data_IF_395460129832
#
_entry.id   IF_395460129832
#
_cell.length_a   1.000
_cell.length_b   1.000
_cell.length_c   1.000
_cell.angle_alpha   90.00
_cell.angle_beta   90.00
_cell.angle_gamma   90.00
#
_symmetry.space_group_name_H-M   'P 1'
#
loop_
_entity.id
_entity.type
_entity.pdbx_description
1 polymer ?
#
# COMPACT_ATOMS: atom_id res chain seq x y z
N UNK A 1 -27.78 -43.38 -36.97
CA UNK A 1 -26.38 -43.43 -36.87
C UNK A 1 -25.91 -42.29 -35.85
N UNK A 2 -26.32 -42.25 -34.28
CA UNK A 2 -26.24 -41.45 -33.06
C UNK A 2 -25.08 -42.22 -31.94
N UNK A 3 -23.90 -42.50 -31.67
CA UNK A 3 -23.15 -42.78 -31.02
C UNK A 3 -23.22 -41.81 -29.93
N UNK A 4 -23.77 -42.42 -28.38
CA UNK A 4 -23.54 -41.66 -27.71
C UNK A 4 -22.05 -41.42 -26.73
N UNK A 5 -21.96 -39.91 -26.14
CA UNK A 5 -20.86 -39.78 -25.80
C UNK A 5 -20.52 -41.05 -24.46
N UNK A 6 -19.19 -41.40 -23.81
CA UNK A 6 -18.77 -41.67 -23.21
C UNK A 6 -18.78 -40.89 -21.38
N UNK A 7 -19.36 -41.76 -20.52
CA UNK A 7 -19.76 -41.56 -19.03
C UNK A 7 -18.09 -41.01 -18.34
N UNK A 8 -18.35 -40.01 -18.08
CA UNK A 8 -17.35 -39.21 -17.02
C UNK A 8 -17.92 -39.64 -15.27
N UNK A 9 -17.21 -40.58 -15.16
CA UNK A 9 -17.07 -41.29 -13.45
C UNK A 9 -16.94 -40.46 -12.50
N UNK A 10 -17.72 -39.95 -11.66
CA UNK A 10 -16.69 -38.99 -10.51
C UNK A 10 -16.47 -39.93 -9.28
N UNK A 11 -15.67 -39.79 -8.48
CA UNK A 11 -15.19 -39.67 -7.45
C UNK A 11 -14.03 -40.29 -7.06
N UNK A 12 -12.70 -40.08 -6.58
CA UNK A 12 -12.45 -40.11 -4.93
C UNK A 12 -11.12 -38.78 -4.74
N UNK A 13 -11.76 -38.43 -3.80
CA UNK A 13 -10.71 -37.57 -2.89
C UNK A 13 -9.75 -39.10 -2.88
N UNK A 14 -7.96 -38.87 -3.21
CA UNK A 14 -7.59 -39.04 -1.71
C UNK A 14 -6.38 -37.53 -1.37
N UNK A 15 -5.88 -36.87 -0.35
CA UNK A 15 -5.12 -36.66 -0.05
C UNK A 15 -3.84 -37.14 0.22
N UNK A 16 -2.73 -36.03 0.38
CA UNK A 16 -1.35 -36.68 0.83
C UNK A 16 -0.39 -37.04 -0.07
N UNK A 17 0.73 -36.03 -0.61
CA UNK A 17 1.31 -34.87 0.30
C UNK A 17 2.47 -34.35 -0.04
N UNK A 18 2.90 -33.08 0.87
CA UNK A 18 4.29 -32.89 0.38
C UNK A 18 4.43 -31.53 -0.07
N UNK A 19 4.97 -29.92 0.06
CA UNK A 19 5.40 -28.97 -0.89
C UNK A 19 4.99 -27.47 -0.07
N UNK A 20 4.25 -27.77 0.62
CA UNK A 20 3.97 -26.52 1.30
C UNK A 20 4.58 -25.85 2.72
N UNK A 21 5.89 -26.31 2.94
CA UNK A 21 6.81 -26.13 4.41
C UNK A 21 7.66 -24.96 3.46
N UNK A 22 7.59 -23.98 2.90
CA UNK A 22 8.37 -23.09 2.44
C UNK A 22 7.67 -21.69 2.12
N UNK A 23 7.32 -20.58 3.45
CA UNK A 23 7.36 -19.11 3.62
C UNK A 23 6.36 -18.48 4.91
N UNK A 24 6.96 -19.90 5.76
CA UNK A 24 6.25 -18.94 7.26
C UNK A 24 7.36 -17.77 7.67
N UNK A 25 8.13 -17.88 7.39
CA UNK A 25 9.22 -16.30 7.64
C UNK A 25 9.51 -15.19 7.70
N UNK A 26 8.21 -14.54 7.10
CA UNK A 26 8.04 -12.83 6.60
C UNK A 26 6.67 -12.65 6.36
N UNK A 27 6.07 -13.52 7.08
CA UNK A 27 4.51 -12.69 7.01
C UNK A 27 5.30 -11.22 8.34
N UNK A 28 5.20 -9.99 7.80
CA UNK A 28 4.91 -8.95 8.87
C UNK A 28 3.79 -8.80 9.49
N UNK A 29 3.77 -9.19 10.77
CA UNK A 29 2.61 -9.30 11.38
C UNK A 29 1.57 -8.00 11.47
N UNK A 30 0.30 -8.31 10.39
CA UNK A 30 -0.21 -7.13 9.91
C UNK A 30 -0.84 -6.71 11.62
N UNK A 31 -0.46 -5.63 12.03
CA UNK A 31 -1.31 -5.39 13.62
C UNK A 31 -2.92 -5.37 12.88
N UNK A 32 -4.10 -6.20 14.05
CA UNK A 32 -4.93 -6.38 13.71
C UNK A 32 -5.91 -5.35 13.14
N UNK A 33 -5.74 -4.05 12.84
CA UNK A 33 -5.91 -2.73 12.48
C UNK A 33 -5.76 -2.72 11.16
N UNK A 34 -4.79 -2.97 10.65
CA UNK A 34 -4.16 -2.79 9.52
C UNK A 34 -4.72 -3.23 8.11
N UNK A 35 -5.85 -2.99 7.24
CA UNK A 35 -6.15 -3.48 6.09
C UNK A 35 -5.20 -4.49 5.56
N UNK A 36 -5.68 -5.49 5.33
CA UNK A 36 -5.47 -7.26 4.61
C UNK A 36 -6.21 -7.03 3.29
N UNK A 37 -5.84 -6.83 2.29
CA UNK A 37 -5.75 -6.89 0.74
C UNK A 37 -6.83 -8.00 0.31
N UNK A 38 -6.37 -9.30 1.33
CA UNK A 38 -7.17 -10.32 0.81
C UNK A 38 -8.66 -10.48 1.66
N UNK A 39 -8.77 -9.20 2.46
CA UNK A 39 -10.03 -9.61 3.26
C UNK A 39 -11.74 -9.96 2.35
N UNK A 40 -12.30 -10.56 2.93
CA UNK A 40 -13.57 -11.21 2.49
C UNK A 40 -14.45 -10.57 2.18
N UNK A 41 -14.70 -9.69 3.38
CA UNK A 41 -15.90 -8.47 3.85
C UNK A 41 -15.10 -6.76 3.27
N UNK A 42 -15.58 -6.70 1.73
CA UNK A 42 -15.00 -5.23 1.21
C UNK A 42 -15.24 -3.99 1.93
N UNK A 43 -16.84 -4.15 2.50
CA UNK A 43 -16.99 -2.55 3.69
C UNK A 43 -15.94 -2.34 4.66
N UNK A 44 -15.78 -3.76 5.23
CA UNK A 44 -14.48 -3.86 6.52
C UNK A 44 -13.42 -3.78 5.97
N UNK A 45 -13.04 -3.89 4.32
CA UNK A 45 -11.54 -3.81 3.97
C UNK A 45 -11.58 -1.82 3.43
N UNK A 46 -12.97 -1.51 3.37
CA UNK A 46 -12.58 -0.06 3.18
C UNK A 46 -12.44 0.56 3.67
N UNK A 47 -13.35 0.29 5.44
CA UNK A 47 -13.22 0.94 6.28
C UNK A 47 -12.00 1.29 7.11
N UNK A 48 -11.27 0.15 6.96
CA UNK A 48 -9.69 -0.25 7.75
C UNK A 48 -8.41 0.37 6.68
N UNK A 49 -8.88 0.69 5.26
CA UNK A 49 -8.12 1.65 4.31
C UNK A 49 -7.82 2.80 4.53
N UNK A 50 -9.40 3.59 4.67
CA UNK A 50 -9.48 4.99 5.05
C UNK A 50 -9.02 5.40 6.33
N UNK A 51 -9.34 3.91 7.46
CA UNK A 51 -8.62 4.37 8.97
C UNK A 51 -7.16 4.82 8.87
N UNK A 52 -6.17 4.03 7.92
CA UNK A 52 -5.21 3.67 8.54
C UNK A 52 -4.54 4.51 7.23
N UNK A 53 -4.93 5.14 6.32
CA UNK A 53 -4.57 5.97 4.89
C UNK A 53 -5.12 6.95 4.48
N UNK A 54 -5.78 7.85 5.95
CA UNK A 54 -6.89 9.21 5.44
C UNK A 54 -6.64 9.46 4.05
N UNK A 55 -5.42 10.23 3.87
CA UNK A 55 -4.39 11.09 3.13
C UNK A 55 -4.63 10.42 1.83
N UNK A 56 -3.86 9.22 1.47
CA UNK A 56 -2.80 9.08 0.47
C UNK A 56 -3.82 8.31 -0.53
N UNK A 57 -4.64 7.37 0.42
CA UNK A 57 -5.28 6.16 -0.52
C UNK A 57 -6.20 6.95 -1.87
N UNK A 58 -6.80 8.20 -1.35
CA UNK A 58 -7.30 9.01 -2.87
C UNK A 58 -6.82 8.56 -3.82
N UNK A 59 -5.21 9.10 -4.14
CA UNK A 59 -4.78 9.72 -4.94
C UNK A 59 -4.29 8.19 -5.72
N UNK A 60 -4.40 7.14 -5.63
CA UNK A 60 -4.41 6.04 -5.66
C UNK A 60 -5.49 5.88 -6.54
N UNK A 61 -6.88 6.25 -6.08
CA UNK A 61 -8.20 5.34 -6.61
C UNK A 61 -8.22 6.51 -7.84
N UNK A 62 -8.42 7.89 -7.88
CA UNK A 62 -8.32 8.59 -8.80
C UNK A 62 -6.90 8.93 -9.80
N UNK A 63 -5.94 8.23 -9.50
CA UNK A 63 -4.62 8.28 -10.20
C UNK A 63 -3.79 9.37 -10.17
N UNK A 64 -4.20 10.39 -9.61
CA UNK A 64 -3.47 12.13 -9.79
C UNK A 64 -1.77 11.99 -8.94
N UNK A 65 -1.21 12.59 -9.55
CA UNK A 65 0.06 12.65 -9.40
C UNK A 65 0.55 12.95 -8.10
N UNK A 66 0.87 12.58 -6.85
CA UNK A 66 1.14 13.07 -5.44
C UNK A 66 2.51 12.81 -4.57
N UNK A 67 3.04 13.85 -4.27
CA UNK A 67 4.69 13.78 -3.73
C UNK A 67 4.43 14.15 -2.41
N UNK A 68 5.34 13.66 -1.30
CA UNK A 68 6.09 13.78 0.48
C UNK A 68 6.73 14.10 0.53
N UNK A 69 6.32 15.39 0.94
CA UNK A 69 7.76 16.26 1.22
C UNK A 69 8.24 16.25 2.73
N UNK A 70 8.89 16.18 3.17
CA UNK A 70 9.42 16.85 4.86
C UNK A 70 9.81 18.34 5.29
N UNK A 71 8.88 18.79 5.16
CA UNK A 71 8.61 20.25 5.48
C UNK A 71 8.38 20.51 7.14
N UNK A 72 8.73 19.90 7.83
CA UNK A 72 8.18 20.01 9.10
C UNK A 72 8.37 19.37 10.54
N UNK A 73 9.31 19.59 11.17
CA UNK A 73 8.86 18.47 12.64
C UNK A 73 7.57 18.88 13.82
N UNK A 74 7.41 18.22 14.59
CA UNK A 74 6.25 18.19 15.93
C UNK A 74 7.01 19.33 16.83
N UNK A 75 6.48 19.77 17.42
CA UNK A 75 7.07 20.08 18.89
C UNK A 75 7.76 19.15 19.75
N UNK A 76 7.59 17.92 19.57
CA UNK A 76 8.40 16.81 20.40
C UNK A 76 9.07 16.50 19.28
N UNK A 77 9.95 17.13 18.44
CA UNK A 77 10.51 16.87 17.06
C UNK A 77 10.44 15.43 16.48
N UNK A 78 9.47 15.06 16.19
CA UNK A 78 8.73 14.23 15.46
C UNK A 78 9.18 14.47 13.82
N UNK A 79 9.41 14.44 12.71
CA UNK A 79 8.89 14.94 11.19
C UNK A 79 7.61 14.61 10.98
N UNK A 80 7.22 16.28 10.24
CA UNK A 80 6.00 16.50 9.63
C UNK A 80 6.36 16.64 8.13
N UNK A 81 4.91 15.84 7.22
CA UNK A 81 5.12 15.98 6.13
C UNK A 81 4.38 16.32 5.44
N UNK A 82 4.12 17.26 3.94
CA UNK A 82 3.09 17.87 3.43
C UNK A 82 3.39 16.96 2.03
N UNK A 83 1.84 16.55 2.06
CA UNK A 83 1.30 15.83 0.37
C UNK A 83 1.01 17.18 -0.72
N UNK A 84 1.57 17.03 -1.57
CA UNK A 84 1.43 17.65 -2.85
C UNK A 84 0.43 16.59 -3.88
N UNK A 85 -0.56 17.69 -4.45
CA UNK A 85 -1.09 16.36 -5.43
C UNK A 85 -1.32 17.71 -7.11
N UNK A 86 -1.05 16.94 -7.87
CA UNK A 86 -1.69 17.91 -9.02
C UNK A 86 -2.44 17.03 -9.76
N UNK A 87 -2.87 17.78 -11.10
CA UNK A 87 -3.66 17.48 -12.25
C UNK A 87 -3.25 16.40 -12.61
N UNK A 88 -4.31 14.85 -13.00
CA UNK A 88 -4.04 13.96 -13.90
C UNK A 88 -2.65 14.38 -15.03
N UNK A 89 -1.62 13.82 -15.32
CA UNK A 89 -0.59 14.04 -16.11
C UNK A 89 0.13 15.42 -16.07
N UNK A 90 -0.08 16.01 -14.51
CA UNK A 90 0.56 17.78 -14.15
C UNK A 90 1.83 16.98 -13.72
N UNK A 91 2.67 16.15 -13.50
CA UNK A 91 4.28 15.76 -12.51
C UNK A 91 5.25 16.89 -12.57
N UNK A 92 4.60 18.00 -13.89
CA UNK A 92 5.91 18.63 -14.14
C UNK A 92 5.59 19.84 -13.26
N UNK A 93 4.42 20.23 -12.87
CA UNK A 93 4.15 21.30 -12.11
C UNK A 93 4.55 21.14 -10.82
N UNK A 94 4.41 19.35 -10.02
CA UNK A 94 4.43 18.93 -8.73
C UNK A 94 5.72 19.08 -8.48
N UNK A 95 6.96 18.51 -9.60
CA UNK A 95 8.47 18.78 -9.70
C UNK A 95 8.81 20.33 -9.32
N UNK A 96 8.29 21.49 -9.92
CA UNK A 96 8.63 22.61 -10.26
C UNK A 96 8.35 23.21 -8.64
N UNK A 97 7.49 22.84 -8.27
CA UNK A 97 7.35 23.00 -6.76
C UNK A 97 7.58 22.49 -5.49
N UNK A 98 7.87 21.66 -5.88
CA UNK A 98 8.64 20.37 -5.09
C UNK A 98 10.27 20.88 -4.70
N UNK A 99 11.27 21.48 -6.33
CA UNK A 99 12.34 22.40 -5.82
C UNK A 99 12.36 23.42 -5.33
N UNK A 100 11.54 23.84 -5.92
CA UNK A 100 11.18 25.56 -4.58
C UNK A 100 11.14 25.13 -3.31
N UNK A 101 10.00 24.37 -2.86
CA UNK A 101 10.01 24.24 -1.61
C UNK A 101 11.80 23.56 -0.88
N UNK A 102 12.02 22.96 -1.48
CA UNK A 102 13.34 22.39 -1.27
C UNK A 102 14.70 23.51 -0.89
N UNK A 103 14.38 24.06 -1.88
CA UNK A 103 15.51 25.20 -1.86
C UNK A 103 15.22 26.53 -0.41
N UNK A 104 13.65 26.46 -0.48
CA UNK A 104 13.36 27.86 0.28
C UNK A 104 13.08 26.29 1.90
N UNK A 105 13.07 25.46 2.15
CA UNK A 105 13.22 24.86 3.77
C UNK A 105 14.00 23.53 3.06
N UNK A 106 15.50 24.09 3.40
CA UNK A 106 16.05 22.42 3.20
C UNK A 106 15.90 21.58 3.88
N UNK A 107 16.04 19.94 3.86
CA UNK A 107 15.78 18.93 4.65
C UNK A 107 16.43 17.87 4.87
N UNK A 108 17.69 17.78 3.54
CA UNK A 108 18.51 16.68 3.19
C UNK A 108 19.72 16.21 4.46
N UNK A 109 19.80 17.62 5.18
CA UNK A 109 20.89 17.53 6.14
C UNK A 109 19.61 16.71 7.71
N UNK A 110 18.76 16.58 7.55
CA UNK A 110 17.81 16.51 8.51
C UNK A 110 17.68 15.12 9.02
N UNK A 111 18.89 14.44 10.10
CA UNK A 111 18.98 12.85 10.09
C UNK A 111 18.38 12.59 11.24
N UNK A 112 17.54 11.47 11.58
CA UNK A 112 17.92 10.67 13.25
C UNK A 112 18.76 10.35 13.53
N UNK A 113 18.60 10.51 15.06
CA UNK A 113 19.67 9.66 15.50
C UNK A 113 19.66 8.05 15.67
N UNK A 114 20.56 7.39 15.22
CA UNK A 114 20.53 6.02 15.44
C UNK A 114 20.57 5.88 16.41
N UNK A 115 19.56 4.30 16.67
CA UNK A 115 19.38 3.53 17.94
C UNK A 115 20.69 3.33 18.11
N UNK A 116 21.49 2.27 18.77
CA UNK A 116 22.56 2.29 19.84
C UNK A 116 22.31 0.52 19.35
#
# INVERSE_FOLDING_TARGET
DRRPPPAVRRSREDHLGDGGARREGQRRRLRPRDPDMMMDDVDEYWRRVFAFSPFTVWFNLTGQPAIVLPLGRSGTGLPVAVQLVARAGDEGTLFRLASRLETARPWLDRRPALAA
#
